data_IF_787591531217
#
_entry.id   IF_787591531217
#
_cell.length_a   1.000
_cell.length_b   1.000
_cell.length_c   1.000
_cell.angle_alpha   90.00
_cell.angle_beta   90.00
_cell.angle_gamma   90.00
#
_symmetry.space_group_name_H-M   'P 1'
#
loop_
_entity.id
_entity.type
_entity.pdbx_description
1 polymer ?
#
# COMPACT_ATOMS: atom_id res chain seq x y z
N UNK A 1 -38.41 8.59 62.71
CA UNK A 1 -37.10 8.52 63.30
C UNK A 1 -35.84 8.53 62.68
N UNK A 2 -35.61 9.41 62.06
CA UNK A 2 -34.16 10.40 62.58
C UNK A 2 -32.91 9.72 62.96
N UNK A 3 -32.18 9.53 61.90
CA UNK A 3 -31.30 10.88 61.33
C UNK A 3 -30.04 10.36 61.01
N UNK A 4 -28.93 10.55 60.47
CA UNK A 4 -28.48 12.23 60.09
C UNK A 4 -27.28 11.83 58.90
N UNK A 5 -27.23 13.16 58.37
CA UNK A 5 -26.48 13.26 57.36
C UNK A 5 -25.19 13.59 58.10
N UNK A 6 -23.54 12.86 57.55
CA UNK A 6 -22.87 13.61 57.84
C UNK A 6 -22.24 14.49 56.61
N UNK A 7 -22.14 15.47 56.49
CA UNK A 7 -21.62 16.18 55.23
C UNK A 7 -19.83 16.12 55.56
N UNK A 8 -19.40 15.29 54.70
CA UNK A 8 -18.18 15.55 54.39
C UNK A 8 -17.65 16.45 52.89
N UNK A 9 -16.95 17.55 53.05
CA UNK A 9 -16.73 18.19 51.66
C UNK A 9 -15.28 17.19 51.04
N UNK A 10 -15.48 17.80 50.25
CA UNK A 10 -13.59 16.97 49.60
C UNK A 10 -12.76 17.86 49.06
N UNK A 11 -11.91 17.32 49.84
CA UNK A 11 -10.57 18.14 49.43
C UNK A 11 -9.96 18.72 48.50
N UNK A 12 -9.69 20.23 47.77
CA UNK A 12 -8.94 19.88 46.23
C UNK A 12 -7.77 18.94 46.36
N UNK A 13 -7.38 18.51 45.14
CA UNK A 13 -6.34 17.60 44.97
C UNK A 13 -5.77 19.12 43.77
N UNK A 14 -5.29 19.42 43.79
CA UNK A 14 -4.24 20.08 43.04
C UNK A 14 -3.49 18.95 41.75
N UNK A 15 -4.35 18.77 40.61
CA UNK A 15 -3.72 18.39 39.72
C UNK A 15 -2.19 19.21 39.07
N UNK A 16 -1.22 18.37 38.98
CA UNK A 16 -0.69 18.90 37.84
C UNK A 16 -0.86 19.28 36.42
N UNK A 17 -0.49 19.79 35.92
CA UNK A 17 -0.35 20.47 34.39
C UNK A 17 -1.08 19.47 33.19
N UNK A 18 -1.80 20.11 32.49
CA UNK A 18 -3.25 19.24 32.15
C UNK A 18 -1.82 19.24 30.66
N UNK A 19 -1.49 17.50 30.48
CA UNK A 19 -1.44 17.22 29.25
C UNK A 19 -2.65 16.75 28.43
N UNK A 20 -3.63 16.83 27.58
CA UNK A 20 -4.52 16.00 27.20
C UNK A 20 -3.79 15.13 26.81
N UNK A 21 -4.67 14.01 26.15
CA UNK A 21 -3.80 12.58 25.77
C UNK A 21 -4.34 13.16 24.40
N UNK A 22 -2.77 13.08 23.38
CA UNK A 22 -2.58 12.96 22.32
C UNK A 22 -3.86 12.45 21.45
N UNK A 23 -4.80 12.43 21.04
CA UNK A 23 -5.46 12.26 19.57
C UNK A 23 -4.44 12.31 18.23
N UNK A 24 -4.16 10.50 17.77
CA UNK A 24 -3.85 10.68 16.64
C UNK A 24 -3.73 11.45 15.16
N UNK A 25 -3.80 12.65 15.43
CA UNK A 25 -3.51 13.07 14.09
C UNK A 25 -2.61 13.11 12.88
N UNK A 26 -3.20 12.70 12.42
CA UNK A 26 -2.70 12.15 10.74
C UNK A 26 -1.69 13.01 9.98
N UNK A 27 -1.42 14.12 10.66
CA UNK A 27 -0.68 14.75 9.87
C UNK A 27 0.52 15.86 10.81
N UNK A 28 1.76 14.85 10.76
CA UNK A 28 3.27 15.38 10.97
C UNK A 28 4.37 15.38 9.30
N UNK A 29 3.38 15.32 8.40
CA UNK A 29 4.09 15.56 7.14
C UNK A 29 3.84 16.69 6.60
N UNK A 30 4.97 17.82 6.28
CA UNK A 30 5.12 19.46 6.31
C UNK A 30 3.90 19.37 5.05
N UNK A 31 2.48 19.24 4.71
CA UNK A 31 2.14 19.63 3.99
C UNK A 31 2.71 20.26 2.50
N UNK A 32 2.83 19.33 1.44
CA UNK A 32 3.29 20.13 0.11
C UNK A 32 2.32 21.03 0.10
N UNK A 33 2.38 22.36 0.73
CA UNK A 33 2.17 23.34 -0.47
C UNK A 33 2.86 23.51 -1.52
N UNK A 34 2.28 23.47 -2.58
CA UNK A 34 2.87 24.31 -3.95
C UNK A 34 3.20 25.66 -3.55
N UNK A 35 4.13 26.42 -2.89
CA UNK A 35 4.57 27.17 -3.31
C UNK A 35 4.91 27.21 -5.13
N UNK A 36 4.08 28.02 -5.84
CA UNK A 36 4.63 28.11 -6.90
C UNK A 36 5.69 28.58 -6.84
N UNK A 37 6.55 27.88 -7.57
CA UNK A 37 8.22 27.98 -8.18
C UNK A 37 7.31 28.48 -9.67
N UNK A 38 7.68 29.55 -9.97
CA UNK A 38 7.43 30.51 -11.02
C UNK A 38 8.03 29.55 -12.39
N UNK A 39 7.30 28.55 -12.70
CA UNK A 39 8.12 27.70 -13.88
C UNK A 39 6.68 28.26 -15.25
N UNK A 40 7.35 28.91 -16.25
CA UNK A 40 6.40 28.75 -17.66
C UNK A 40 5.68 27.62 -17.64
N UNK A 41 4.25 28.13 -18.08
CA UNK A 41 3.71 26.50 -18.99
C UNK A 41 3.61 25.30 -17.64
N UNK A 42 2.39 25.24 -16.35
CA UNK A 42 2.15 24.39 -15.89
C UNK A 42 3.32 23.23 -15.25
N UNK A 43 4.57 23.61 -15.54
CA UNK A 43 5.20 22.46 -15.40
C UNK A 43 5.69 22.39 -13.40
N UNK A 44 5.25 21.20 -12.85
CA UNK A 44 6.14 21.04 -11.66
C UNK A 44 7.30 21.03 -11.32
N UNK A 45 8.25 21.88 -11.05
CA UNK A 45 9.77 21.23 -10.54
C UNK A 45 10.08 21.66 -9.18
N UNK A 46 10.73 21.25 -8.97
CA UNK A 46 11.54 20.89 -7.68
C UNK A 46 13.18 20.56 -7.46
N UNK A 47 13.83 21.39 -7.05
CA UNK A 47 15.35 21.10 -7.03
C UNK A 47 15.73 19.92 -5.75
N UNK A 48 16.92 19.11 -6.52
CA UNK A 48 17.24 18.02 -5.49
C UNK A 48 17.08 18.18 -4.16
N UNK A 49 18.29 19.61 -3.94
CA UNK A 49 18.21 19.78 -2.35
C UNK A 49 16.49 20.11 -2.04
N UNK A 50 15.56 20.89 -2.41
CA UNK A 50 14.66 20.82 -1.71
C UNK A 50 13.95 19.46 -1.48
N UNK A 51 13.75 18.91 -2.78
CA UNK A 51 13.11 16.92 -2.48
C UNK A 51 13.56 16.49 -1.33
N UNK A 52 15.13 16.85 -1.18
CA UNK A 52 15.64 15.55 0.04
C UNK A 52 15.27 16.60 1.24
N UNK A 53 14.40 17.26 1.25
CA UNK A 53 14.27 18.21 2.76
C UNK A 53 12.39 17.67 3.06
N UNK A 54 11.92 17.08 1.85
CA UNK A 54 10.61 16.61 2.03
C UNK A 54 10.24 15.20 2.63
N UNK A 55 9.53 15.50 3.63
CA UNK A 55 9.26 13.79 4.28
C UNK A 55 7.59 13.88 3.19
N UNK A 56 7.71 12.37 2.23
CA UNK A 56 6.66 11.92 2.22
C UNK A 56 5.84 10.79 2.92
N UNK A 57 4.75 10.75 3.38
CA UNK A 57 4.27 9.84 4.21
C UNK A 57 4.13 8.33 3.49
N UNK A 58 5.03 7.48 4.00
CA UNK A 58 5.37 5.97 3.56
C UNK A 58 3.76 5.28 3.75
N UNK A 59 3.54 4.95 2.53
CA UNK A 59 2.13 4.20 2.67
C UNK A 59 2.73 2.55 2.86
N UNK A 60 2.52 1.38 3.53
CA UNK A 60 2.86 0.48 3.58
C UNK A 60 2.14 -0.32 2.40
N UNK A 61 2.99 -1.05 2.03
CA UNK A 61 2.49 -2.08 0.92
C UNK A 61 1.03 -3.13 1.29
N UNK A 62 0.05 -2.98 0.49
CA UNK A 62 -1.00 -3.27 0.97
C UNK A 62 -0.99 -5.25 0.90
N UNK A 63 0.02 -6.19 0.64
CA UNK A 63 0.40 -7.22 1.15
C UNK A 63 2.41 -7.20 0.69
N UNK A 64 2.71 -7.06 1.79
CA UNK A 64 4.55 -6.92 2.01
C UNK A 64 5.14 -7.79 1.02
N UNK A 65 5.99 -7.63 0.31
CA UNK A 65 6.70 -8.20 -0.40
C UNK A 65 6.09 -8.46 -1.87
N UNK A 66 4.99 -8.43 -1.88
CA UNK A 66 3.74 -9.43 -3.09
C UNK A 66 3.17 -7.40 -3.62
N UNK A 67 2.23 -7.44 -2.90
CA UNK A 67 2.05 -6.13 -3.60
C UNK A 67 2.14 -4.70 -3.07
N UNK A 68 2.71 -3.73 -3.68
CA UNK A 68 3.17 -2.43 -2.70
C UNK A 68 2.05 -1.52 -3.08
N UNK A 69 2.31 -0.36 -2.94
CA UNK A 69 1.00 0.28 -3.44
C UNK A 69 1.84 0.72 -4.73
N UNK A 70 0.56 1.22 -5.88
CA UNK A 70 0.16 1.09 -6.88
C UNK A 70 -0.83 0.26 -7.56
N UNK A 71 -0.26 0.75 -9.10
CA UNK A 71 -1.19 -0.21 -10.14
C UNK A 71 -0.56 -1.20 -11.15
N UNK A 72 -1.47 -2.59 -10.25
CA UNK A 72 -1.72 -3.74 -11.19
C UNK A 72 -2.25 -4.46 -11.61
N UNK A 73 -1.51 -5.05 -13.15
CA UNK A 73 -1.97 -5.50 -13.90
C UNK A 73 -2.57 -7.60 -12.85
N UNK A 74 -3.17 -8.11 -12.90
CA UNK A 74 -3.29 -9.50 -12.44
C UNK A 74 -3.81 -10.18 -14.18
N UNK A 75 -3.13 -11.04 -14.74
CA UNK A 75 -3.66 -11.63 -16.27
C UNK A 75 -3.58 -12.79 -15.95
N UNK A 76 -4.05 -13.62 -16.74
CA UNK A 76 -4.13 -14.91 -17.44
C UNK A 76 -5.12 -15.74 -17.84
N UNK A 77 -4.99 -16.96 -18.74
CA UNK A 77 -6.31 -17.59 -19.50
C UNK A 77 -7.24 -17.25 -18.90
N UNK A 78 -8.49 -17.40 -19.71
CA UNK A 78 -10.22 -17.49 -18.69
C UNK A 78 -9.99 -18.95 -18.33
N UNK A 79 -10.50 -18.66 -17.09
CA UNK A 79 -10.96 -20.15 -16.52
C UNK A 79 -9.94 -20.91 -15.90
N UNK A 80 -8.63 -19.77 -15.79
CA UNK A 80 -7.54 -20.64 -14.73
C UNK A 80 -7.33 -20.36 -13.35
N UNK A 81 -8.47 -19.59 -12.59
CA UNK A 81 -8.76 -19.24 -11.59
C UNK A 81 -8.53 -17.54 -11.20
N UNK A 82 -8.50 -16.47 -11.86
CA UNK A 82 -8.47 -15.30 -11.20
C UNK A 82 -9.35 -14.87 -10.53
N UNK A 83 -10.93 -14.85 -10.74
CA UNK A 83 -11.47 -14.08 -9.65
C UNK A 83 -11.80 -15.25 -8.09
N UNK A 84 -11.25 -16.49 -8.24
CA UNK A 84 -10.89 -16.63 -6.98
C UNK A 84 -9.90 -16.28 -6.32
N UNK A 85 -8.57 -16.09 -6.78
CA UNK A 85 -7.34 -15.22 -6.53
C UNK A 85 -7.71 -14.50 -6.37
N UNK A 86 -8.71 -13.06 -7.00
CA UNK A 86 -8.78 -11.68 -6.56
C UNK A 86 -9.94 -11.89 -5.27
N UNK A 87 -10.54 -12.48 -5.27
CA UNK A 87 -11.82 -12.62 -4.21
C UNK A 87 -10.98 -12.69 -2.65
N UNK A 88 -10.24 -14.38 -2.75
CA UNK A 88 -9.25 -14.29 -1.70
C UNK A 88 -8.41 -13.27 -1.44
N UNK A 89 -7.61 -12.38 -1.95
CA UNK A 89 -7.13 -11.38 -1.95
C UNK A 89 -7.39 -10.57 -1.15
N UNK A 90 -9.02 -9.71 -1.54
CA UNK A 90 -9.62 -8.96 -1.35
C UNK A 90 -10.29 -9.46 0.01
N UNK A 91 -10.54 -10.45 0.68
CA UNK A 91 -11.04 -10.82 1.89
C UNK A 91 -9.75 -11.11 3.11
N UNK A 92 -8.66 -11.61 2.38
CA UNK A 92 -7.49 -11.24 3.24
C UNK A 92 -6.71 -10.09 3.71
N UNK A 93 -6.83 -9.15 2.67
CA UNK A 93 -6.96 -7.69 2.81
C UNK A 93 -7.97 -6.82 3.68
N UNK A 94 -9.35 -7.57 3.48
CA UNK A 94 -10.27 -6.85 4.74
C UNK A 94 -10.12 -7.23 5.84
N UNK A 95 -9.61 -8.45 6.15
CA UNK A 95 -9.32 -9.04 7.25
C UNK A 95 -8.23 -9.05 8.24
N UNK A 96 -7.01 -8.75 7.25
CA UNK A 96 -5.41 -8.98 7.59
C UNK A 96 -4.73 -10.47 7.98
N UNK A 97 -4.03 -10.26 7.93
CA UNK A 97 -2.92 -12.11 8.68
C UNK A 97 -1.89 -11.84 7.34
N UNK A 98 -2.24 -13.44 6.82
CA UNK A 98 -1.52 -13.45 5.52
C UNK A 98 -2.34 -14.04 4.01
N UNK A 99 -1.51 -13.48 2.93
CA UNK A 99 -1.76 -13.66 2.07
C UNK A 99 -0.58 -14.58 1.27
N UNK A 100 -0.74 -15.55 0.75
CA UNK A 100 0.14 -16.65 0.24
C UNK A 100 1.95 -16.24 0.91
N UNK A 101 1.33 -16.55 2.42
CA UNK A 101 2.12 -16.69 3.90
C UNK A 101 3.35 -15.34 3.64
N UNK A 102 2.63 -13.77 2.62
CA UNK A 102 3.28 -12.80 3.06
C UNK A 102 1.88 -11.84 4.14
N UNK A 103 2.42 -11.31 4.90
CA UNK A 103 1.88 -10.16 5.53
C UNK A 103 0.78 -9.58 5.10
N UNK A 104 -0.37 -9.24 5.23
CA UNK A 104 -1.06 -8.17 4.72
C UNK A 104 -1.10 -6.92 5.87
N UNK A 105 -1.54 -5.55 5.22
CA UNK A 105 -1.91 -4.82 5.82
C UNK A 105 -3.07 -4.44 6.00
N UNK A 106 -4.01 -4.03 6.72
CA UNK A 106 -5.48 -4.62 6.49
C UNK A 106 -6.15 -3.10 6.32
N UNK A 107 -7.41 -3.26 5.84
CA UNK A 107 -7.92 -2.07 5.30
C UNK A 107 -9.23 -2.33 4.26
N UNK A 108 -9.94 -1.49 4.17
CA UNK A 108 -11.15 -1.05 3.12
C UNK A 108 -10.79 -1.63 1.65
N UNK A 109 -11.38 -2.74 1.21
CA UNK A 109 -11.26 -3.01 -0.26
C UNK A 109 -12.74 -2.97 -0.97
N UNK A 110 -12.63 -2.60 -1.98
CA UNK A 110 -13.68 -2.31 -2.80
C UNK A 110 -13.25 -3.48 -4.19
N UNK A 111 -14.00 -4.47 -4.33
CA UNK A 111 -14.21 -5.33 -5.12
C UNK A 111 -15.39 -5.40 -6.39
N UNK A 112 -15.14 -4.81 -7.68
CA UNK A 112 -15.69 -4.73 -8.77
C UNK A 112 -15.91 -5.95 -9.37
N UNK A 113 -16.59 -6.97 -9.03
CA UNK A 113 -16.85 -8.37 -9.63
C UNK A 113 -17.91 -8.15 -10.77
N UNK A 114 -17.36 -7.29 -11.93
CA UNK A 114 -18.32 -6.86 -13.20
C UNK A 114 -19.17 -8.18 -14.30
N UNK A 115 -18.29 -9.37 -14.12
CA UNK A 115 -19.11 -10.45 -15.03
C UNK A 115 -19.15 -11.28 -13.89
N UNK A 116 -19.35 -11.03 -12.51
CA UNK A 116 -20.37 -12.06 -11.73
C UNK A 116 -21.83 -11.45 -11.32
N UNK A 117 -22.24 -12.53 -10.54
CA UNK A 117 -23.09 -12.10 -9.73
C UNK A 117 -23.12 -12.26 -8.60
N UNK A 118 -24.33 -11.56 -7.39
CA UNK A 118 -24.40 -11.50 -5.71
C UNK A 118 -24.44 -12.74 -5.39
N UNK A 119 -25.21 -13.58 -5.87
CA UNK A 119 -25.50 -15.12 -5.76
C UNK A 119 -24.35 -16.23 -5.62
N UNK A 120 -23.52 -15.70 -7.03
CA UNK A 120 -22.26 -16.45 -7.34
C UNK A 120 -21.15 -16.11 -5.90
N UNK A 121 -20.89 -14.82 -5.77
CA UNK A 121 -20.07 -14.04 -4.64
C UNK A 121 -20.46 -15.00 -4.00
N UNK A 122 -21.54 -14.88 -3.48
CA UNK A 122 -21.89 -15.37 -1.89
C UNK A 122 -21.43 -16.44 -1.41
N UNK A 123 -22.48 -17.68 -2.63
CA UNK A 123 -21.65 -19.21 -2.30
C UNK A 123 -20.29 -19.03 -2.26
N UNK A 124 -19.37 -18.17 -3.43
CA UNK A 124 -17.53 -18.38 -2.96
C UNK A 124 -17.73 -17.94 -1.60
N UNK A 125 -18.02 -17.04 -1.41
CA UNK A 125 -17.34 -16.60 0.14
C UNK A 125 -17.72 -17.37 1.33
N UNK A 126 -19.13 -18.02 1.50
CA UNK A 126 -19.74 -18.88 2.46
C UNK A 126 -18.72 -20.48 2.19
N UNK A 127 -18.08 -20.32 0.92
CA UNK A 127 -17.43 -21.98 0.70
C UNK A 127 -15.85 -21.81 1.21
N UNK A 128 -15.20 -20.32 1.18
CA UNK A 128 -13.85 -19.59 1.32
C UNK A 128 -13.68 -19.83 2.89
N UNK A 129 -15.00 -18.99 3.52
CA UNK A 129 -14.26 -18.35 4.96
C UNK A 129 -15.31 -18.83 5.80
N UNK A 130 -15.88 -18.87 7.18
CA UNK A 130 -16.87 -18.89 8.09
C UNK A 130 -16.93 -17.24 8.89
N UNK A 131 -15.71 -16.29 8.89
CA UNK A 131 -16.28 -15.44 9.18
C UNK A 131 -16.52 -14.04 8.13
N UNK A 132 -17.71 -13.48 8.54
CA UNK A 132 -17.00 -11.77 7.65
C UNK A 132 -16.43 -10.94 8.15
N UNK A 133 -16.23 -9.75 7.13
CA UNK A 133 -15.74 -8.43 7.05
C UNK A 133 -16.62 -7.50 6.56
N UNK A 134 -16.67 -6.29 7.87
CA UNK A 134 -17.39 -5.19 7.09
C UNK A 134 -16.81 -4.36 6.56
N UNK A 135 -14.87 -4.58 5.68
CA UNK A 135 -14.30 -3.80 5.46
C UNK A 135 -14.62 -4.70 4.25
N UNK A 136 -15.02 -5.50 3.69
CA UNK A 136 -14.77 -5.79 2.17
C UNK A 136 -16.27 -5.85 1.58
N UNK A 137 -16.20 -4.47 0.58
CA UNK A 137 -17.25 -4.27 -0.13
C UNK A 137 -17.29 -4.62 -1.38
N UNK A 138 -18.61 -5.07 -1.82
CA UNK A 138 -18.69 -5.66 -3.18
C UNK A 138 -19.75 -4.54 -3.95
N UNK A 139 -19.00 -4.86 -5.58
CA UNK A 139 -20.02 -4.24 -6.78
C UNK A 139 -20.39 -5.31 -8.00
N UNK A 140 -21.09 -5.52 -8.41
CA UNK A 140 -21.45 -6.09 -9.63
C UNK A 140 -21.87 -5.37 -10.67
N UNK A 141 -21.62 -4.13 -10.18
CA UNK A 141 -22.30 -2.67 -11.38
C UNK A 141 -21.04 -1.87 -10.90
N UNK A 142 -20.68 -1.65 -12.28
CA UNK A 142 -19.55 0.12 -12.30
C UNK A 142 -20.19 0.74 -13.47
N UNK A 143 -19.41 2.16 -13.61
CA UNK A 143 -19.42 3.01 -14.66
C UNK A 143 -18.31 2.63 -15.33
N UNK A 144 -18.56 2.94 -17.03
CA UNK A 144 -16.92 2.92 -18.12
C UNK A 144 -16.32 4.14 -17.34
N UNK A 145 -15.27 3.98 -17.84
CA UNK A 145 -14.35 5.58 -17.46
C UNK A 145 -15.22 6.57 -18.61
N UNK A 146 -15.82 6.01 -19.65
CA UNK A 146 -16.79 7.43 -20.71
C UNK A 146 -17.80 7.97 -19.87
N UNK A 147 -18.48 6.66 -18.89
CA UNK A 147 -19.71 7.45 -17.92
C UNK A 147 -18.98 7.50 -16.62
N UNK A 148 -17.94 8.43 -16.50
CA UNK A 148 -17.57 9.09 -15.49
C UNK A 148 -17.25 7.72 -13.94
N UNK A 149 -16.97 6.65 -13.96
CA UNK A 149 -16.49 5.66 -13.32
C UNK A 149 -14.91 6.47 -12.22
N UNK A 150 -14.59 7.04 -12.69
CA UNK A 150 -13.32 8.15 -11.78
C UNK A 150 -14.10 8.77 -10.87
N UNK A 151 -15.37 9.62 -11.18
CA UNK A 151 -16.20 10.12 -10.38
C UNK A 151 -17.04 9.17 -9.34
N UNK A 152 -17.47 8.61 -9.96
CA UNK A 152 -17.93 7.04 -8.86
C UNK A 152 -17.12 6.49 -7.69
N UNK A 153 -16.21 5.99 -8.43
CA UNK A 153 -14.54 5.78 -7.37
C UNK A 153 -13.99 6.89 -6.33
N UNK A 154 -14.27 8.16 -6.62
CA UNK A 154 -14.11 8.88 -5.80
C UNK A 154 -14.99 9.13 -4.89
N UNK A 155 -16.20 9.30 -5.27
CA UNK A 155 -17.80 9.03 -4.40
C UNK A 155 -17.29 7.73 -3.28
N UNK A 156 -16.88 6.55 -3.84
CA UNK A 156 -16.88 5.92 -2.75
C UNK A 156 -15.80 6.03 -1.73
N UNK A 157 -14.39 6.83 -2.47
CA UNK A 157 -13.69 6.66 -1.33
C UNK A 157 -13.62 8.00 -0.31
N UNK A 158 -14.92 8.71 -0.42
CA UNK A 158 -14.99 10.07 0.37
C UNK A 158 -16.09 9.14 1.75
N UNK A 159 -16.94 7.81 1.53
CA UNK A 159 -17.67 7.17 2.30
C UNK A 159 -16.71 6.38 2.87
N UNK A 160 -15.53 5.83 2.06
CA UNK A 160 -14.67 4.71 2.50
C UNK A 160 -13.32 5.07 2.66
N UNK A 161 -13.16 6.51 3.60
CA UNK A 161 -11.95 7.08 4.14
C UNK A 161 -10.44 6.06 4.00
N UNK A 162 -10.65 4.53 4.58
CA UNK A 162 -9.66 3.81 5.10
C UNK A 162 -9.46 2.92 3.78
N UNK A 163 -10.31 2.97 2.17
CA UNK A 163 -10.07 2.05 1.59
C UNK A 163 -8.48 1.92 0.95
N UNK A 164 -7.53 0.70 0.87
CA UNK A 164 -6.10 0.21 0.74
C UNK A 164 -6.06 0.08 -0.87
N UNK A 165 -7.28 -0.97 -1.12
CA UNK A 165 -7.09 -1.60 -2.33
C UNK A 165 -8.94 -1.49 -2.88
N UNK A 166 -8.60 -1.38 -3.76
CA UNK A 166 -9.31 -1.45 -5.32
C UNK A 166 -9.27 -2.40 -6.31
N UNK A 167 -10.11 -3.39 -6.86
CA UNK A 167 -10.09 -4.70 -7.57
C UNK A 167 -11.13 -4.02 -8.61
N UNK A 168 -10.87 -4.20 -10.04
CA UNK A 168 -11.36 -4.47 -11.32
C UNK A 168 -11.64 -5.59 -11.92
N UNK A 169 -12.53 -6.39 -11.59
CA UNK A 169 -12.52 -7.57 -12.39
C UNK A 169 -13.91 -7.74 -13.13
N UNK A 170 -13.50 -7.36 -14.56
CA UNK A 170 -12.28 -7.10 -15.55
C UNK A 170 -12.04 -5.86 -16.04
N UNK A 171 -10.66 -5.42 -16.50
CA UNK A 171 -10.64 -4.25 -16.74
C UNK A 171 -11.44 -4.13 -18.15
N UNK A 172 -11.53 -5.09 -19.13
CA UNK A 172 -12.66 -4.75 -20.43
C UNK A 172 -13.98 -3.96 -20.12
N UNK A 173 -14.42 -4.23 -19.03
CA UNK A 173 -16.18 -4.16 -18.66
C UNK A 173 -16.13 -2.31 -18.32
N UNK A 174 -14.83 -1.74 -17.56
CA UNK A 174 -14.98 -0.30 -17.74
C UNK A 174 -14.15 0.42 -19.05
N UNK A 175 -13.84 0.18 -19.84
CA UNK A 175 -12.81 0.86 -20.86
C UNK A 175 -14.02 1.37 -21.50
N UNK A 176 -13.93 2.70 -22.10
CA UNK A 176 -14.55 3.45 -23.06
C UNK A 176 -14.94 2.18 -24.30
N UNK A 177 -15.78 3.13 -24.72
CA UNK A 177 -16.66 2.42 -25.94
C UNK A 177 -16.08 3.42 -27.31
N UNK A 178 -14.89 3.72 -27.63
CA UNK A 178 -13.96 4.31 -28.90
C UNK A 178 -13.86 3.15 -29.75
N UNK A 179 -13.81 3.82 -30.93
CA UNK A 179 -14.21 3.32 -32.12
C UNK A 179 -12.88 2.21 -32.04
N UNK A 180 -11.38 2.75 -31.54
CA UNK A 180 -9.86 2.54 -32.01
C UNK A 180 -9.31 1.62 -30.56
N UNK A 181 -10.48 0.97 -29.92
CA UNK A 181 -10.16 0.84 -28.21
C UNK A 181 -9.17 -0.15 -28.06
N UNK A 182 -9.24 -1.03 -29.01
CA UNK A 182 -7.74 -1.89 -29.14
C UNK A 182 -6.63 -1.29 -29.63
N UNK A 183 -6.17 -0.23 -29.80
CA UNK A 183 -5.20 0.22 -30.25
C UNK A 183 -3.79 0.72 -28.65
N UNK A 184 -2.68 0.71 -28.93
CA UNK A 184 -1.71 0.72 -27.93
C UNK A 184 -2.20 1.73 -27.24
N UNK A 185 -2.14 3.08 -27.52
CA UNK A 185 -2.85 4.63 -27.35
C UNK A 185 -3.97 4.14 -26.25
N UNK A 186 -5.00 3.66 -26.68
CA UNK A 186 -6.09 3.76 -26.13
C UNK A 186 -5.96 2.33 -24.95
N UNK A 187 -4.99 1.57 -24.67
CA UNK A 187 -5.19 0.66 -23.69
C UNK A 187 -3.65 1.29 -22.58
N UNK A 188 -3.07 2.45 -22.84
CA UNK A 188 -2.17 3.20 -22.56
C UNK A 188 -2.99 4.35 -21.61
N UNK A 189 -3.76 4.78 -22.53
CA UNK A 189 -4.76 6.22 -21.47
C UNK A 189 -5.37 5.54 -21.14
N UNK A 190 -6.00 4.18 -20.95
CA UNK A 190 -7.10 3.86 -20.06
C UNK A 190 -6.48 4.08 -18.75
N UNK A 191 -5.50 3.00 -18.71
CA UNK A 191 -4.25 2.70 -17.36
C UNK A 191 -3.95 3.82 -17.06
N UNK A 192 -3.34 5.10 -17.50
CA UNK A 192 -2.97 5.84 -17.35
C UNK A 192 -3.55 6.82 -16.27
N UNK A 193 -5.09 6.81 -16.89
CA UNK A 193 -6.11 7.44 -16.00
C UNK A 193 -5.91 6.95 -14.55
N UNK A 194 -6.62 5.51 -15.06
CA UNK A 194 -6.78 4.90 -13.57
C UNK A 194 -5.56 5.13 -12.43
N UNK A 195 -4.14 4.86 -13.40
CA UNK A 195 -3.07 5.18 -12.51
C UNK A 195 -2.73 6.38 -11.53
N UNK A 196 -3.45 7.35 -12.49
CA UNK A 196 -2.85 8.78 -11.79
C UNK A 196 -4.57 8.91 -10.95
N UNK A 197 -5.20 8.54 -11.16
CA UNK A 197 -6.16 9.02 -9.94
C UNK A 197 -5.86 7.60 -8.72
N UNK A 198 -5.62 6.66 -8.85
CA UNK A 198 -4.78 5.81 -7.66
C UNK A 198 -3.54 6.64 -7.05
N UNK A 199 -2.57 7.00 -8.10
CA UNK A 199 -1.64 7.69 -7.21
C UNK A 199 -2.44 8.60 -6.27
N UNK A 200 -3.07 9.90 -7.03
CA UNK A 200 -3.31 10.94 -6.53
C UNK A 200 -4.13 10.31 -4.31
N UNK A 201 -5.29 9.16 -4.78
CA UNK A 201 -5.72 9.00 -3.91
C UNK A 201 -5.05 7.78 -2.73
N UNK A 202 -3.45 7.99 -3.07
CA UNK A 202 -2.73 6.40 -2.68
C UNK A 202 -3.52 5.29 -2.33
N UNK A 203 -4.03 4.91 -3.15
CA UNK A 203 -4.77 3.26 -2.84
C UNK A 203 -3.71 3.08 -4.29
N UNK A 204 -3.89 1.44 -3.54
CA UNK A 204 -3.85 0.24 -4.38
C UNK A 204 -4.58 -0.34 -5.57
N UNK A 205 -4.74 -0.43 -6.74
CA UNK A 205 -5.53 -0.90 -7.77
C UNK A 205 -4.90 -2.39 -8.44
N UNK A 206 -5.92 -3.44 -8.34
CA UNK A 206 -5.27 -4.31 -9.16
C UNK A 206 -6.48 -4.05 -10.28
N UNK A 207 -6.04 -4.84 -11.45
CA UNK A 207 -6.83 -4.81 -12.92
C UNK A 207 -6.77 -6.09 -13.47
N UNK A 208 -7.68 -6.69 -13.36
CA UNK A 208 -7.97 -8.02 -13.91
C UNK A 208 -8.38 -8.10 -15.01
N UNK A 209 -7.04 -8.64 -15.88
CA UNK A 209 -7.60 -9.00 -17.53
C UNK A 209 -7.40 -10.27 -18.03
N UNK A 210 -7.32 -10.20 -19.74
CA UNK A 210 -6.93 -11.69 -20.22
C UNK A 210 -5.36 -11.95 -20.49
N UNK A 211 -5.26 -12.93 -20.88
CA UNK A 211 -4.13 -13.05 -21.65
C UNK A 211 -4.05 -13.46 -23.00
N UNK A 212 -3.50 -13.38 -24.14
CA UNK A 212 -3.60 -13.90 -25.33
C UNK A 212 -3.37 -15.43 -25.07
N UNK A 213 -3.87 -16.43 -26.65
CA UNK A 213 -3.74 -17.50 -26.26
C UNK A 213 -2.23 -17.99 -26.91
N UNK A 214 -1.67 -16.80 -27.78
CA UNK A 214 -0.29 -17.33 -27.83
C UNK A 214 0.59 -17.50 -27.17
N UNK A 215 1.29 -18.56 -27.25
CA UNK A 215 2.59 -18.80 -26.29
C UNK A 215 3.95 -17.80 -27.11
N UNK A 216 4.38 -17.41 -25.85
CA UNK A 216 5.39 -16.23 -25.50
C UNK A 216 6.56 -17.16 -24.76
N UNK A 217 7.51 -16.06 -25.16
CA UNK A 217 9.35 -16.85 -24.46
C UNK A 217 8.97 -15.87 -23.36
N UNK A 218 8.98 -14.75 -23.03
CA UNK A 218 8.31 -14.23 -21.99
C UNK A 218 6.65 -14.14 -21.41
N UNK A 219 6.45 -14.48 -20.29
CA UNK A 219 4.98 -14.73 -20.32
C UNK A 219 4.45 -12.98 -20.12
N UNK A 220 5.13 -12.30 -19.77
CA UNK A 220 4.79 -11.27 -19.64
C UNK A 220 4.18 -10.23 -20.85
N UNK A 221 4.72 -11.34 -22.15
CA UNK A 221 4.06 -10.66 -23.55
C UNK A 221 2.70 -11.23 -24.01
N UNK A 222 2.19 -12.03 -22.93
CA UNK A 222 1.32 -12.59 -23.51
C UNK A 222 0.02 -12.12 -22.78
N UNK A 223 0.04 -11.11 -22.18
CA UNK A 223 -1.03 -10.64 -21.38
C UNK A 223 -1.57 -9.84 -23.17
N UNK A 224 -3.13 -9.80 -23.38
CA UNK A 224 -4.16 -9.63 -24.13
C UNK A 224 -4.30 -7.50 -24.13
N UNK A 225 -3.81 -7.24 -25.34
CA UNK A 225 -3.86 -5.51 -25.97
C UNK A 225 -2.50 -5.65 -26.31
N UNK A 226 -2.14 -4.55 -26.05
CA UNK A 226 -1.05 -4.10 -26.43
C UNK A 226 0.38 -3.96 -25.38
N UNK A 227 1.56 -4.17 -26.06
CA UNK A 227 2.53 -3.33 -24.56
C UNK A 227 2.23 -2.21 -23.87
N UNK A 228 1.18 -1.38 -24.35
CA UNK A 228 0.82 -0.22 -23.55
C UNK A 228 0.10 -0.38 -22.33
N UNK A 229 -0.63 -1.63 -21.80
CA UNK A 229 -0.71 -2.00 -20.45
C UNK A 229 0.40 -2.07 -19.63
N UNK A 230 1.30 -2.91 -20.19
CA UNK A 230 2.42 -3.00 -19.51
C UNK A 230 3.44 -1.82 -19.03
N UNK A 231 3.24 -1.06 -19.89
CA UNK A 231 3.88 0.38 -19.52
C UNK A 231 3.76 1.05 -18.96
N UNK A 232 2.23 1.29 -18.52
CA UNK A 232 1.82 1.83 -17.61
C UNK A 232 1.18 1.65 -16.24
N UNK A 233 1.63 0.04 -16.21
CA UNK A 233 0.88 -0.74 -15.19
C UNK A 233 2.63 -0.27 -13.95
N UNK A 234 2.33 -0.16 -12.52
CA UNK A 234 3.66 -0.19 -11.99
C UNK A 234 4.05 -1.56 -11.72
N UNK A 235 3.06 -2.81 -12.01
CA UNK A 235 3.80 -4.28 -11.87
C UNK A 235 2.83 -5.07 -12.56
N UNK A 236 2.89 -6.09 -12.56
CA UNK A 236 2.09 -7.43 -13.39
C UNK A 236 2.27 -8.91 -12.13
N UNK A 237 0.87 -9.25 -12.64
CA UNK A 237 0.73 -10.80 -12.23
C UNK A 237 0.06 -12.00 -12.59
N UNK A 238 0.86 -12.52 -13.42
CA UNK A 238 0.63 -13.60 -14.13
C UNK A 238 -0.26 -14.59 -13.62
N UNK A 239 -1.02 -15.21 -13.39
CA UNK A 239 -1.43 -16.33 -13.29
C UNK A 239 -1.84 -17.43 -14.31
N UNK A 240 -1.21 -18.73 -14.43
CA UNK A 240 -0.60 -19.34 -15.26
C UNK A 240 -1.20 -20.82 -15.04
N UNK A 241 -1.33 -21.76 -16.10
CA UNK A 241 -1.17 -23.43 -15.28
C UNK A 241 -0.89 -24.01 -16.28
N UNK A 242 0.07 -25.10 -16.09
CA UNK A 242 0.98 -25.76 -17.34
C UNK A 242 -0.34 -26.49 -18.06
N UNK A 243 -0.88 -27.38 -17.07
CA UNK A 243 -2.29 -27.94 -17.70
C UNK A 243 -3.30 -27.68 -17.31
N UNK A 244 -4.47 -27.66 -18.09
CA UNK A 244 -5.94 -27.07 -17.55
C UNK A 244 -6.41 -28.13 -16.79
N UNK A 245 -6.22 -29.09 -16.60
CA UNK A 245 -7.21 -30.28 -15.40
C UNK A 245 -6.09 -30.10 -14.15
N UNK A 246 -4.65 -29.37 -13.96
CA UNK A 246 -4.14 -29.26 -12.70
C UNK A 246 -4.96 -28.96 -11.51
N UNK A 247 -4.49 -28.96 -10.29
CA UNK A 247 -4.85 -27.91 -9.70
C UNK A 247 -3.47 -26.87 -9.68
N UNK A 248 -2.64 -27.01 -9.92
CA UNK A 248 -1.28 -26.36 -9.33
C UNK A 248 -1.59 -25.22 -10.61
N UNK A 249 -0.50 -23.82 -10.00
CA UNK A 249 -0.69 -22.64 -10.90
C UNK A 249 0.89 -22.22 -10.90
N UNK A 250 1.07 -21.16 -11.76
CA UNK A 250 2.34 -20.33 -10.99
C UNK A 250 1.70 -19.20 -11.08
N UNK A 251 2.16 -17.81 -10.73
CA UNK A 251 2.36 -16.86 -10.29
C UNK A 251 3.61 -16.11 -10.92
N UNK A 252 3.87 -15.28 -11.75
CA UNK A 252 4.77 -14.81 -12.29
C UNK A 252 4.70 -13.20 -11.99
N UNK A 253 5.21 -12.60 -11.11
CA UNK A 253 5.53 -11.22 -10.59
C UNK A 253 6.35 -11.05 -10.98
N UNK A 254 6.12 -9.68 -11.24
CA UNK A 254 7.93 -8.59 -12.34
C UNK A 254 6.58 -6.59 -11.53
N UNK A 255 7.31 -6.09 -11.09
CA UNK A 255 6.98 -4.54 -10.93
C UNK A 255 8.46 -3.27 -11.25
N UNK A 256 8.05 -2.50 -10.93
CA UNK A 256 9.28 -1.09 -11.04
C UNK A 256 10.10 -1.40 -10.00
N UNK A 257 9.62 -1.40 -8.34
CA UNK A 257 10.21 -1.27 -7.11
C UNK A 257 10.45 -2.55 -6.20
N UNK A 258 10.32 -3.84 -7.01
CA UNK A 258 9.99 -5.63 -6.46
C UNK A 258 10.71 -5.81 -7.75
N UNK A 259 11.58 -6.94 -7.16
CA UNK A 259 12.13 -7.92 -7.83
C UNK A 259 11.19 -8.78 -8.55
N UNK A 260 11.80 -9.54 -9.81
CA UNK A 260 10.55 -10.72 -10.29
C UNK A 260 10.82 -11.58 -9.61
N UNK A 261 9.17 -12.61 -9.26
CA UNK A 261 9.04 -13.32 -8.57
C UNK A 261 8.52 -14.48 -8.99
N UNK A 262 8.80 -15.87 -9.17
CA UNK A 262 7.34 -17.00 -9.49
C UNK A 262 6.90 -17.89 -8.37
N UNK A 263 5.69 -18.20 -8.01
CA UNK A 263 5.42 -18.58 -6.90
C UNK A 263 4.61 -19.84 -7.40
N UNK A 264 4.64 -20.69 -7.09
CA UNK A 264 3.92 -22.16 -7.07
C UNK A 264 3.03 -22.19 -6.54
N UNK A 265 1.48 -22.32 -6.67
CA UNK A 265 0.18 -22.50 -6.13
C UNK A 265 -0.15 -23.84 -6.29
N UNK A 266 -1.34 -23.86 -5.57
CA UNK A 266 -1.90 -24.55 -5.51
C UNK A 266 -3.45 -24.84 -5.27
N UNK A 267 -4.46 -24.95 -6.02
CA UNK A 267 -5.58 -24.23 -5.69
C UNK A 267 -6.86 -25.42 -5.02
N UNK A 268 -6.96 -25.29 -3.53
CA UNK A 268 -7.69 -26.11 -3.00
C UNK A 268 -9.22 -26.06 -3.38
N UNK A 269 -10.00 -26.68 -4.06
CA UNK A 269 -11.43 -26.63 -4.16
C UNK A 269 -12.67 -26.57 -3.09
N UNK A 270 -11.79 -27.14 -2.14
CA UNK A 270 -12.57 -27.20 -0.26
C UNK A 270 -13.13 -26.28 0.13
N UNK A 271 -12.17 -24.74 -0.17
CA UNK A 271 -12.05 -23.80 0.61
C UNK A 271 -12.24 -22.58 -0.68
N UNK A 272 -11.71 -22.78 -2.09
CA UNK A 272 -11.82 -22.15 -3.26
C UNK A 272 -10.83 -21.21 -3.04
N UNK A 273 -9.70 -21.64 -2.59
CA UNK A 273 -8.31 -20.68 -2.36
C UNK A 273 -7.38 -21.32 -2.73
N UNK A 274 -6.02 -20.35 -3.02
CA UNK A 274 -4.84 -20.50 -3.27
C UNK A 274 -4.24 -20.97 -2.19
N UNK A 275 -3.28 -21.61 -2.48
CA UNK A 275 -2.31 -21.93 -1.24
C UNK A 275 -0.97 -21.78 -1.75
N UNK A 276 0.21 -21.18 -1.30
CA UNK A 276 1.45 -21.25 -2.02
C UNK A 276 2.27 -22.76 -1.62
N UNK A 277 2.73 -23.29 -2.53
CA UNK A 277 3.34 -24.29 -2.34
C UNK A 277 4.83 -23.96 -2.16
N UNK A 278 5.30 -23.65 -3.39
CA UNK A 278 7.13 -23.03 -3.54
C UNK A 278 7.31 -21.65 -3.65
N UNK A 279 8.44 -20.73 -3.29
CA UNK A 279 8.46 -19.79 -3.62
C UNK A 279 10.24 -20.20 -4.66
N UNK A 280 10.19 -19.65 -6.17
CA UNK A 280 11.58 -19.85 -6.64
C UNK A 280 12.37 -18.72 -6.08
N UNK A 281 12.15 -17.55 -5.51
CA UNK A 281 12.44 -16.56 -5.66
C UNK A 281 12.15 -16.01 -3.80
N UNK A 282 12.81 -15.61 -2.97
CA UNK A 282 12.76 -15.44 -1.62
C UNK A 282 11.84 -13.67 -1.63
N UNK A 283 10.84 -13.53 -0.87
CA UNK A 283 10.24 -12.08 -1.05
C UNK A 283 11.32 -11.55 -1.03
N UNK A 284 11.48 -10.32 -1.71
CA UNK A 284 12.79 -8.81 -1.43
C UNK A 284 12.39 -8.28 0.14
N UNK A 285 13.11 -8.98 1.04
CA UNK A 285 13.35 -8.25 2.12
C UNK A 285 14.32 -7.25 1.98
N UNK A 286 14.21 -5.84 2.00
CA UNK A 286 14.79 -4.58 1.99
C UNK A 286 16.34 -5.02 3.11
N UNK A 287 17.68 -4.99 2.64
CA UNK A 287 18.53 -5.21 3.97
C UNK A 287 18.03 -4.28 5.17
N UNK A 288 18.53 -4.53 6.18
CA UNK A 288 18.29 -3.42 7.08
C UNK A 288 19.59 -2.04 7.06
N UNK A 289 18.78 -1.37 7.41
CA UNK A 289 19.70 0.53 7.31
C UNK A 289 20.41 0.39 8.31
N UNK A 290 21.52 0.64 7.86
CA UNK A 290 22.52 0.81 9.09
C UNK A 290 22.56 2.02 10.06
N UNK A 291 21.96 2.93 9.11
CA UNK A 291 22.11 4.11 9.66
C UNK A 291 20.78 3.81 10.31
N UNK A 292 19.15 3.29 10.58
CA UNK A 292 18.24 3.28 11.44
C UNK A 292 18.83 2.31 12.26
N UNK A 293 19.71 0.96 12.63
CA UNK A 293 19.83 0.20 13.18
C UNK A 293 20.79 0.94 13.90
N UNK A 294 21.93 1.81 13.75
CA UNK A 294 22.77 2.51 15.09
C UNK A 294 21.72 3.24 15.70
N UNK A 295 20.78 4.00 15.29
CA UNK A 295 20.09 4.81 15.60
C UNK A 295 19.30 3.96 16.52
N UNK A 296 19.15 2.77 16.84
CA UNK A 296 18.18 1.92 17.46
C UNK A 296 18.58 1.43 18.70
N UNK A 297 20.19 1.34 18.60
CA UNK A 297 20.61 0.94 19.75
C UNK A 297 21.01 2.38 20.48
N UNK A 298 20.89 3.78 20.03
CA UNK A 298 21.38 4.78 20.51
C UNK A 298 20.16 5.31 21.44
N UNK A 299 18.99 4.38 20.52
CA UNK A 299 17.72 5.00 21.26
C UNK A 299 16.68 4.09 21.82
N UNK A 300 16.75 3.75 23.12
CA UNK A 300 15.60 1.89 23.80
C UNK A 300 14.55 3.32 24.47
N UNK A 301 14.01 2.43 25.44
CA UNK A 301 13.30 2.38 26.13
C UNK A 301 13.89 2.87 27.74
N UNK A 302 15.20 2.11 28.01
CA UNK A 302 15.89 2.50 28.76
C UNK A 302 16.66 4.69 28.46
N UNK A 303 16.98 4.69 27.08
CA UNK A 303 17.26 5.92 27.19
C UNK A 303 16.16 6.70 25.86
N UNK A 304 15.29 6.93 26.18
CA UNK A 304 13.97 7.37 25.23
C UNK A 304 14.15 8.70 24.56
N UNK A 305 15.37 9.06 24.69
CA UNK A 305 15.31 10.79 23.89
C UNK A 305 16.80 10.83 23.30
N UNK A 306 16.65 11.34 22.67
CA UNK A 306 17.91 11.46 22.13
C UNK A 306 18.23 13.07 21.44
N UNK A 307 18.46 14.12 21.22
CA UNK A 307 18.80 15.23 20.72
C UNK A 307 19.90 16.51 20.50
N UNK A 308 20.14 16.58 19.66
CA UNK A 308 21.45 17.49 18.75
C UNK A 308 21.39 17.72 17.99
N UNK A 309 22.40 18.20 17.15
CA UNK A 309 22.57 18.56 15.58
C UNK A 309 23.09 16.84 14.73
N UNK A 310 23.00 17.27 13.64
CA UNK A 310 23.54 15.86 12.47
C UNK A 310 24.85 15.69 13.15
N UNK A 311 25.64 16.84 13.22
CA UNK A 311 27.07 16.62 13.42
C UNK A 311 27.60 16.11 14.72
N UNK A 312 26.84 16.30 15.26
CA UNK A 312 27.08 15.82 16.90
C UNK A 312 26.46 14.05 16.88
N UNK A 313 25.12 13.83 16.06
CA UNK A 313 24.83 12.28 16.13
C UNK A 313 25.56 11.75 15.08
N UNK A 314 26.67 12.13 14.01
CA UNK A 314 27.07 11.41 12.92
C UNK A 314 28.57 11.29 13.80
N UNK A 315 29.03 11.93 14.84
CA UNK A 315 30.66 11.79 16.00
C UNK A 315 29.70 10.46 16.89
N UNK A 316 28.48 10.43 17.19
CA UNK A 316 27.99 9.51 18.23
C UNK A 316 28.15 8.16 17.75
N UNK A 317 27.53 8.10 16.37
CA UNK A 317 27.33 7.18 15.93
C UNK A 317 28.82 6.42 14.83
N UNK A 318 29.97 6.63 15.64
CA UNK A 318 31.37 6.99 15.35
C UNK A 318 31.67 5.46 14.14
N UNK A 319 31.01 4.73 14.00
CA UNK A 319 31.36 3.02 13.58
C UNK A 319 31.35 3.01 12.12
N UNK A 320 30.18 4.20 11.28
CA UNK A 320 29.44 4.04 9.95
C UNK A 320 29.99 4.97 8.92
N UNK A 321 30.99 5.74 8.77
CA UNK A 321 31.51 6.75 8.33
C UNK A 321 30.17 7.60 7.75
N UNK A 322 28.99 7.75 8.57
CA UNK A 322 28.16 9.00 8.32
C UNK A 322 28.21 10.35 7.72
N UNK A 323 27.98 11.04 6.93
CA UNK A 323 28.28 12.46 7.00
C UNK A 323 26.84 13.44 7.64
N UNK A 324 26.73 14.27 8.31
CA UNK A 324 25.54 14.72 8.89
C UNK A 324 24.34 14.83 7.96
N UNK A 325 24.81 15.30 6.42
CA UNK A 325 24.23 15.82 5.48
C UNK A 325 23.40 14.02 4.71
N UNK A 326 23.85 13.44 4.74
CA UNK A 326 23.27 11.75 4.30
C UNK A 326 22.47 11.39 5.84
N UNK A 327 22.70 11.77 7.02
CA UNK A 327 21.77 11.35 8.20
C UNK A 327 20.85 12.12 7.84
N UNK A 328 20.91 13.69 7.90
CA UNK A 328 19.60 13.81 7.44
C UNK A 328 18.54 13.95 6.76
N UNK A 329 19.33 13.09 5.35
CA UNK A 329 18.67 13.01 4.03
C UNK A 329 17.84 11.66 4.55
N UNK A 330 18.70 10.75 4.94
CA UNK A 330 17.98 9.26 5.04
C UNK A 330 16.99 8.99 6.20
N UNK A 331 17.01 10.29 7.40
CA UNK A 331 16.49 10.27 8.09
C UNK A 331 14.94 10.77 7.70
N UNK A 332 14.85 12.29 6.80
CA UNK A 332 14.00 12.64 6.24
C UNK A 332 13.26 11.38 4.80
N UNK A 333 13.91 10.41 4.64
CA UNK A 333 13.17 9.24 3.30
C UNK A 333 12.72 8.35 4.36
N UNK A 334 13.69 7.76 5.46
CA UNK A 334 12.93 6.97 6.00
C UNK A 334 12.37 7.33 7.55
N UNK A 335 11.71 7.88 7.75
CA UNK A 335 11.17 8.58 9.36
C UNK A 335 10.68 7.56 9.67
N UNK A 336 9.65 7.00 8.80
CA UNK A 336 8.42 6.15 9.28
C UNK A 336 9.07 4.45 9.05
N UNK A 337 9.75 4.10 8.71
CA UNK A 337 10.18 2.91 8.88
C UNK A 337 10.92 3.03 10.33
N UNK A 338 11.59 4.14 10.46
CA UNK A 338 11.96 4.40 12.09
C UNK A 338 11.27 4.11 13.17
N UNK A 339 9.85 5.05 12.23
CA UNK A 339 9.20 4.45 13.32
C UNK A 339 8.21 3.40 13.62
N UNK A 340 8.32 2.54 12.90
CA UNK A 340 7.00 1.58 12.04
C UNK A 340 7.90 0.43 13.10
N UNK A 341 9.26 0.21 12.40
CA UNK A 341 10.04 -0.87 12.80
C UNK A 341 11.20 -0.96 14.28
N UNK A 342 11.21 0.53 14.47
CA UNK A 342 12.18 0.74 15.48
C UNK A 342 10.86 1.45 16.72
N UNK A 343 10.27 1.94 16.44
CA UNK A 343 9.34 2.16 17.38
C UNK A 343 10.08 3.88 18.02
N UNK A 344 10.68 4.74 17.05
CA UNK A 344 11.60 5.57 17.04
C UNK A 344 10.58 6.61 16.52
N UNK A 345 10.35 8.01 16.92
CA UNK A 345 9.61 9.06 16.36
C UNK A 345 10.98 10.11 15.72
N UNK A 346 10.96 10.49 14.78
CA UNK A 346 11.67 11.98 14.29
C UNK A 346 11.21 12.43 14.22
N UNK A 347 12.23 13.93 14.47
CA UNK A 347 11.39 15.33 14.54
C UNK A 347 12.44 16.13 14.07
N UNK A 348 12.46 17.18 13.75
CA UNK A 348 13.64 18.41 13.27
C UNK A 348 12.90 19.77 13.83
N UNK A 349 13.73 20.57 14.78
CA UNK A 349 13.47 21.98 14.95
C UNK A 349 14.64 22.58 14.22
N UNK A 350 14.16 23.89 13.48
CA UNK A 350 14.96 24.72 13.00
C UNK A 350 14.66 25.94 14.35
N UNK A 351 16.61 26.22 14.60
CA UNK A 351 16.24 28.02 15.85
C UNK A 351 17.03 28.70 14.90
N UNK A 352 17.41 29.70 15.11
CA UNK A 352 18.23 30.86 15.17
C UNK A 352 19.83 30.46 15.04
N UNK A 353 20.28 29.31 15.98
CA UNK A 353 21.91 28.59 16.35
C UNK A 353 21.79 27.34 14.97
N UNK A 354 20.71 26.92 14.18
CA UNK A 354 20.66 25.96 13.72
C UNK A 354 19.23 25.13 13.50
N UNK A 355 19.68 23.57 12.85
CA UNK A 355 18.81 22.51 12.88
C UNK A 355 19.36 21.46 13.89
N UNK A 356 18.38 21.72 14.87
CA UNK A 356 17.99 20.13 15.85
C UNK A 356 17.17 19.19 15.46
N UNK A 357 18.21 17.60 15.47
CA UNK A 357 17.32 16.76 15.12
C UNK A 357 16.40 16.47 16.96
N UNK A 358 15.60 15.86 17.28
CA UNK A 358 15.11 14.83 17.66
C UNK A 358 14.18 13.67 17.29
N UNK A 359 14.93 12.84 18.11
CA UNK A 359 14.98 11.25 18.34
C UNK A 359 14.20 11.14 19.45
N UNK A 360 12.88 10.36 19.36
CA UNK A 360 12.26 9.89 20.63
C UNK A 360 11.65 8.41 20.66
N UNK A 361 11.89 7.40 21.76
CA UNK A 361 10.97 6.36 21.22
C UNK A 361 9.89 6.15 22.11
N UNK A 362 8.81 5.30 20.98
CA UNK A 362 7.60 5.63 21.24
C UNK A 362 6.86 4.51 21.65
N UNK A 363 8.05 3.31 21.70
CA UNK A 363 7.42 1.74 21.45
C UNK A 363 7.35 1.54 20.38
N UNK A 364 7.33 -0.12 19.93
CA UNK A 364 7.08 -0.63 18.57
C UNK A 364 5.42 -0.93 19.09
N UNK A 365 4.36 -0.82 18.17
CA UNK A 365 3.17 -1.18 18.06
C UNK A 365 2.98 -3.01 17.45
#
# INVERSE_FOLDING_TARGET
MWGDKETTAPIPSVAPDGEQPFALTRNDSIPFTEEKNKSSDGMTVISMPKLMEIRFPVKPAVIEGLLPVGTYLLAGAPKVGKSFFVLQMAYRVSTGGTFLDCPVHPGTVLYLALEDTLDRLQKRLVQMTEQDSPDLILSVLANTLDENLLAQLEGFLMDYPDTVLVIIDILQRVRGRTPDSCSYAADYDTLAKLKTFADAHGITLVLVHHTRKESAEDVFHTISGTNGLMGAADGALILHKDRRTGADAVLDVTGRDQPDMRLHLCFDPACLCWELVESETAPYQEPPDPLLEAISRLVTEECPEWRGTATELAQQLQSGGFTPNWIVRRLNAKHDILLQKYGIRYRTRRSKEGKTLLLRWVGVR
#
